data_IF_887893221585
#
_entry.id   IF_887893221585
#
_cell.length_a   1.000
_cell.length_b   1.000
_cell.length_c   1.000
_cell.angle_alpha   90.00
_cell.angle_beta   90.00
_cell.angle_gamma   90.00
#
_symmetry.space_group_name_H-M   'P 1'
#
loop_
_entity.id
_entity.type
_entity.pdbx_description
1 polymer ?
#
# COMPACT_ATOMS: atom_id res chain seq x y z
N UNK A 1 -49.62 24.94 8.57
CA UNK A 1 -49.89 24.93 9.78
C UNK A 1 -49.78 23.89 10.63
N UNK A 2 -49.15 23.85 11.37
CA UNK A 2 -48.50 22.65 12.07
C UNK A 2 -47.48 21.91 11.32
N UNK A 3 -46.41 21.45 11.97
CA UNK A 3 -45.25 21.38 12.96
C UNK A 3 -45.23 20.00 13.40
N UNK A 4 -43.66 19.10 13.45
CA UNK A 4 -43.24 18.42 13.82
C UNK A 4 -41.68 18.42 13.63
N UNK A 5 -40.69 18.99 13.89
CA UNK A 5 -39.46 18.92 15.44
C UNK A 5 -38.84 17.78 15.00
N UNK A 6 -37.48 17.64 15.09
CA UNK A 6 -36.52 17.44 15.47
C UNK A 6 -34.95 17.94 15.30
N UNK A 7 -34.87 18.59 15.71
CA UNK A 7 -33.39 18.98 16.66
C UNK A 7 -32.06 17.99 15.87
N UNK A 8 -30.99 19.47 16.32
CA UNK A 8 -29.94 19.05 15.95
C UNK A 8 -29.07 19.16 17.08
N UNK A 9 -27.73 18.47 17.05
CA UNK A 9 -26.25 18.55 17.11
C UNK A 9 -26.64 18.15 18.89
N UNK A 10 -25.04 17.06 18.83
CA UNK A 10 -24.27 17.40 19.54
C UNK A 10 -23.53 16.02 20.81
N UNK A 11 -22.68 16.21 20.35
CA UNK A 11 -21.67 14.75 21.56
C UNK A 11 -20.42 15.88 21.19
N UNK A 12 -19.32 16.07 21.84
CA UNK A 12 -18.21 15.98 21.90
C UNK A 12 -17.13 15.46 22.94
N UNK A 13 -15.84 15.40 22.70
CA UNK A 13 -14.90 14.69 23.57
C UNK A 13 -15.41 13.56 24.71
N UNK A 14 -14.47 12.91 24.70
CA UNK A 14 -14.15 11.73 25.71
C UNK A 14 -12.66 11.57 26.30
N UNK A 15 -11.85 12.36 27.18
CA UNK A 15 -10.67 12.23 27.19
C UNK A 15 -10.94 10.79 28.29
N UNK A 16 -9.87 9.90 28.37
CA UNK A 16 -9.53 8.72 29.32
C UNK A 16 -8.41 8.81 29.97
N UNK A 17 -7.91 9.13 30.74
CA UNK A 17 -6.89 9.20 32.23
C UNK A 17 -6.90 7.95 32.80
N UNK A 18 -6.03 6.97 32.79
CA UNK A 18 -5.82 5.79 33.65
C UNK A 18 -4.74 5.01 33.76
N UNK A 19 -3.07 5.72 33.79
CA UNK A 19 -2.53 5.86 34.99
C UNK A 19 -1.78 4.02 35.09
N UNK A 20 -0.75 3.73 35.22
CA UNK A 20 0.49 3.19 34.82
C UNK A 20 0.36 1.81 36.07
N UNK A 21 0.94 0.73 35.70
CA UNK A 21 1.55 -0.45 36.82
C UNK A 21 2.55 -0.90 35.94
N UNK A 22 3.80 -1.16 36.54
CA UNK A 22 5.29 -1.30 36.56
C UNK A 22 5.34 -2.65 37.18
N UNK A 23 5.55 -3.60 36.48
CA UNK A 23 6.32 -5.12 36.95
C UNK A 23 7.33 -5.29 35.97
N UNK A 24 8.83 -5.37 36.39
CA UNK A 24 9.95 -6.83 36.29
C UNK A 24 10.12 -7.89 36.50
N UNK A 25 10.51 -9.20 35.76
CA UNK A 25 11.33 -9.73 36.74
C UNK A 25 12.03 -10.85 35.78
N UNK A 26 13.62 -11.10 36.17
CA UNK A 26 14.62 -11.44 35.97
C UNK A 26 14.10 -12.82 34.97
N UNK A 27 15.30 -12.98 33.94
CA UNK A 27 16.06 -14.32 33.77
C UNK A 27 15.11 -15.59 33.32
N UNK A 28 15.55 -16.49 32.72
CA UNK A 28 16.74 -17.18 32.84
C UNK A 28 17.11 -17.64 31.42
N UNK A 29 19.02 -18.18 31.35
CA UNK A 29 19.48 -18.52 30.27
C UNK A 29 19.48 -20.14 30.16
N UNK A 30 19.47 -21.09 29.46
CA UNK A 30 20.07 -22.57 29.56
C UNK A 30 19.77 -22.79 27.90
N UNK A 31 20.93 -23.45 27.67
CA UNK A 31 21.49 -24.01 26.42
C UNK A 31 22.31 -25.08 26.89
N UNK A 32 22.14 -26.38 26.57
CA UNK A 32 22.67 -27.03 25.39
C UNK A 32 21.81 -27.75 24.73
N UNK A 33 22.18 -28.92 23.72
CA UNK A 33 23.75 -29.32 23.04
C UNK A 33 23.50 -29.73 21.40
N UNK A 34 24.41 -30.68 20.96
CA UNK A 34 24.54 -30.81 19.67
C UNK A 34 25.20 -32.62 20.07
N UNK A 35 24.97 -33.41 19.23
CA UNK A 35 25.98 -34.39 18.99
C UNK A 35 25.51 -34.94 17.48
N UNK A 36 26.69 -35.18 16.30
CA UNK A 36 26.82 -35.50 15.06
C UNK A 36 27.95 -36.79 15.40
N UNK A 37 27.34 -37.71 14.64
CA UNK A 37 28.13 -38.73 13.92
C UNK A 37 27.10 -39.40 12.71
N UNK A 38 28.30 -39.79 10.97
CA UNK A 38 28.87 -40.68 10.70
C UNK A 38 28.29 -41.87 10.79
N UNK A 39 28.18 -42.80 10.02
CA UNK A 39 28.91 -42.92 8.35
C UNK A 39 28.91 -43.85 7.65
N UNK A 40 29.35 -43.58 6.37
CA UNK A 40 29.30 -44.81 4.77
C UNK A 40 28.51 -45.89 4.75
N UNK A 41 28.35 -45.94 3.26
CA UNK A 41 28.28 -46.68 2.33
C UNK A 41 28.32 -48.42 2.44
N UNK A 42 27.47 -49.52 1.79
CA UNK A 42 28.07 -49.76 0.71
C UNK A 42 27.39 -50.75 -0.65
N UNK A 43 27.44 -49.97 -2.00
CA UNK A 43 27.34 -51.31 -3.07
C UNK A 43 25.85 -52.02 -3.09
N UNK A 44 25.60 -51.72 -4.81
CA UNK A 44 24.93 -52.85 -5.77
C UNK A 44 24.09 -52.83 -6.62
N UNK A 45 23.87 -52.62 -7.38
CA UNK A 45 22.79 -52.80 -8.58
C UNK A 45 22.93 -51.85 -9.55
N UNK A 46 23.00 -52.21 -11.11
CA UNK A 46 22.76 -51.50 -12.62
C UNK A 46 21.86 -51.48 -13.05
N UNK A 47 21.61 -51.01 -14.67
CA UNK A 47 20.84 -50.60 -15.36
C UNK A 47 19.61 -49.97 -14.85
N UNK A 48 19.34 -48.69 -15.24
CA UNK A 48 18.93 -47.92 -15.98
C UNK A 48 18.56 -46.63 -16.70
N UNK A 49 19.42 -46.10 -17.89
CA UNK A 49 19.49 -44.45 -18.28
C UNK A 49 18.40 -44.20 -18.64
N UNK A 50 17.18 -43.94 -17.50
CA UNK A 50 16.16 -43.28 -17.74
C UNK A 50 16.68 -41.84 -17.91
N UNK A 51 16.42 -41.29 -19.26
CA UNK A 51 17.05 -39.62 -19.10
C UNK A 51 15.61 -39.04 -19.23
N UNK A 52 15.97 -38.50 -17.57
CA UNK A 52 14.80 -37.69 -16.85
C UNK A 52 14.96 -36.45 -17.92
N UNK A 53 13.27 -36.26 -18.57
CA UNK A 53 13.86 -34.62 -18.84
C UNK A 53 13.09 -33.65 -17.86
N UNK A 54 13.98 -32.95 -17.24
CA UNK A 54 14.07 -32.03 -16.54
C UNK A 54 12.70 -31.35 -17.13
N UNK A 55 11.86 -31.18 -16.74
CA UNK A 55 10.42 -29.86 -17.37
C UNK A 55 11.27 -29.26 -17.40
N UNK A 56 11.06 -28.35 -18.19
CA UNK A 56 11.23 -26.95 -18.51
C UNK A 56 10.58 -25.98 -17.69
N UNK A 57 11.36 -25.44 -16.78
CA UNK A 57 10.17 -24.68 -15.73
C UNK A 57 8.85 -23.79 -16.75
N UNK A 58 7.54 -24.06 -16.17
CA UNK A 58 6.75 -23.29 -17.44
C UNK A 58 7.13 -22.01 -17.23
N UNK A 59 6.99 -21.35 -18.35
CA UNK A 59 7.28 -20.14 -19.01
C UNK A 59 6.84 -18.93 -18.52
N UNK A 60 6.82 -18.03 -17.57
CA UNK A 60 6.36 -17.22 -16.64
C UNK A 60 5.06 -16.65 -17.54
N UNK A 61 3.61 -17.46 -17.26
CA UNK A 61 2.38 -16.80 -18.27
C UNK A 61 2.70 -15.40 -17.83
N UNK A 62 2.48 -14.46 -18.84
CA UNK A 62 2.42 -12.68 -19.09
C UNK A 62 0.99 -12.87 -18.04
N UNK A 63 1.00 -11.66 -16.94
CA UNK A 63 -0.05 -12.29 -16.06
C UNK A 63 -1.34 -11.40 -16.60
N UNK A 64 -2.38 -12.20 -16.82
CA UNK A 64 -3.59 -11.27 -17.07
C UNK A 64 -3.88 -10.33 -16.36
N UNK A 65 -3.35 -8.78 -17.03
CA UNK A 65 -4.14 -7.77 -16.93
C UNK A 65 -5.47 -7.40 -16.54
N UNK A 66 -5.56 -6.98 -15.28
CA UNK A 66 -6.88 -6.54 -14.85
C UNK A 66 -7.41 -4.94 -15.58
N UNK A 67 -7.47 -4.88 -16.49
CA UNK A 67 -7.53 -3.95 -17.22
C UNK A 67 -8.80 -3.25 -16.87
N UNK A 68 -8.47 -2.57 -15.77
CA UNK A 68 -10.09 -1.44 -15.69
C UNK A 68 -10.06 -0.48 -16.49
N UNK A 69 -9.26 0.10 -17.22
CA UNK A 69 -8.89 1.53 -18.02
C UNK A 69 -9.00 1.10 -19.65
N UNK A 70 -10.28 2.16 -20.06
CA UNK A 70 -10.80 2.21 -21.59
C UNK A 70 -9.41 2.44 -22.43
N UNK A 71 -9.51 1.79 -23.48
CA UNK A 71 -8.85 2.47 -25.05
C UNK A 71 -9.17 4.02 -24.85
N UNK A 72 -7.74 4.90 -24.87
CA UNK A 72 -8.61 6.57 -25.15
C UNK A 72 -8.85 6.80 -26.34
N UNK A 73 -9.55 6.31 -27.01
CA UNK A 73 -10.27 6.44 -28.41
C UNK A 73 -11.79 6.11 -28.37
N UNK A 74 -11.86 5.38 -26.90
CA UNK A 74 -13.55 5.35 -26.25
C UNK A 74 -13.74 5.89 -25.73
N UNK A 75 -12.97 7.35 -25.12
CA UNK A 75 -13.46 7.81 -24.21
C UNK A 75 -14.08 9.20 -24.70
N UNK A 76 -15.00 10.15 -23.69
CA UNK A 76 -15.82 11.26 -23.81
C UNK A 76 -14.39 12.28 -23.82
N UNK A 77 -14.45 13.37 -24.02
CA UNK A 77 -13.74 14.52 -24.09
C UNK A 77 -13.26 14.60 -22.64
N UNK A 78 -14.25 14.43 -21.66
CA UNK A 78 -14.18 14.59 -20.09
C UNK A 78 -13.09 13.34 -19.51
N UNK A 79 -13.80 12.22 -20.13
CA UNK A 79 -12.73 11.15 -19.94
C UNK A 79 -11.30 11.22 -20.09
N UNK A 80 -11.25 11.31 -21.08
CA UNK A 80 -9.64 11.40 -22.01
C UNK A 80 -9.08 12.29 -21.31
N UNK A 81 -9.71 13.62 -21.10
CA UNK A 81 -8.43 14.37 -19.74
C UNK A 81 -8.67 14.18 -19.06
N UNK A 82 -9.50 13.24 -18.14
CA UNK A 82 -9.16 12.10 -16.81
C UNK A 82 -8.16 11.77 -16.54
N UNK A 83 -8.14 10.71 -17.69
CA UNK A 83 -7.12 9.84 -18.10
C UNK A 83 -5.39 10.48 -18.72
N UNK A 84 -5.44 12.05 -19.38
CA UNK A 84 -4.63 12.67 -19.53
C UNK A 84 -3.55 12.95 -18.70
N UNK A 85 -4.82 13.15 -17.89
CA UNK A 85 -4.50 13.95 -16.02
C UNK A 85 -3.81 12.48 -14.93
N UNK A 86 -3.59 11.11 -15.82
CA UNK A 86 -3.55 10.13 -14.83
C UNK A 86 -2.53 9.92 -14.38
N UNK A 87 -1.57 10.01 -13.15
CA UNK A 87 -0.55 9.93 -12.77
C UNK A 87 -0.20 8.10 -12.80
N UNK A 88 1.23 7.65 -12.86
CA UNK A 88 1.75 6.30 -12.77
C UNK A 88 0.81 5.34 -12.15
N UNK A 89 0.91 6.09 -10.74
CA UNK A 89 0.52 5.51 -9.83
C UNK A 89 -0.95 5.20 -9.65
N UNK A 90 -1.97 6.37 -10.35
CA UNK A 90 -3.03 5.67 -10.51
C UNK A 90 -3.28 4.67 -11.22
N UNK A 91 -2.67 4.90 -12.62
CA UNK A 91 -2.66 4.31 -13.87
C UNK A 91 -2.27 2.52 -13.32
N UNK A 92 -1.38 2.55 -12.84
CA UNK A 92 -0.93 1.10 -11.54
C UNK A 92 -2.12 0.86 -10.78
N UNK A 93 -2.73 1.51 -9.80
CA UNK A 93 -3.58 0.83 -9.12
C UNK A 93 -4.44 0.15 -10.17
N UNK A 94 -5.37 1.03 -10.95
CA UNK A 94 -6.49 0.63 -12.05
C UNK A 94 -6.10 -0.26 -12.84
N UNK A 95 -4.98 -0.71 -13.67
CA UNK A 95 -4.30 -2.19 -14.23
C UNK A 95 -4.13 -3.40 -13.15
N UNK A 96 -4.10 -3.14 -12.14
CA UNK A 96 -4.07 -3.94 -10.85
C UNK A 96 -5.27 -4.60 -10.39
N UNK A 97 -6.22 -3.63 -10.48
CA UNK A 97 -7.70 -3.86 -9.95
C UNK A 97 -7.75 -3.31 -8.22
N UNK A 98 -8.92 -3.77 -8.11
CA UNK A 98 -9.28 -3.69 -6.35
C UNK A 98 -9.24 -4.96 -5.68
N UNK A 99 -8.67 -5.57 -5.26
CA UNK A 99 -9.04 -6.76 -3.85
C UNK A 99 -10.10 -7.29 -3.85
N UNK A 100 -10.56 -8.29 -4.11
CA UNK A 100 -11.80 -9.10 -3.92
C UNK A 100 -11.62 -9.51 -2.85
N UNK A 101 -10.75 -9.08 -1.84
CA UNK A 101 -11.10 -9.73 0.17
C UNK A 101 -11.96 -8.56 1.22
N UNK A 102 -12.10 -9.41 1.88
CA UNK A 102 -13.18 -8.80 2.93
C UNK A 102 -12.20 -7.63 3.51
N UNK A 103 -11.20 -7.89 3.40
CA UNK A 103 -9.50 -6.99 4.49
C UNK A 103 -8.74 -7.05 3.29
N UNK A 104 -8.34 -5.90 3.23
CA UNK A 104 -7.07 -6.02 1.94
C UNK A 104 -6.34 -4.73 2.28
N UNK A 105 -4.88 -4.82 2.27
CA UNK A 105 -4.11 -3.44 1.82
C UNK A 105 -3.43 -3.09 0.73
N UNK A 106 -3.33 -2.48 -0.13
CA UNK A 106 -2.61 -2.19 -1.69
C UNK A 106 -1.44 -1.26 -0.87
N UNK A 107 -0.47 -1.71 -1.33
CA UNK A 107 1.30 -1.23 -0.97
C UNK A 107 1.37 -0.97 -2.77
N UNK A 108 1.55 0.85 -2.58
CA UNK A 108 2.11 0.99 -4.02
C UNK A 108 3.40 1.93 -4.15
N UNK A 109 4.58 1.53 -5.12
CA UNK A 109 6.00 2.24 -4.78
C UNK A 109 6.24 2.70 -5.73
N UNK A 110 6.16 3.90 -5.90
CA UNK A 110 7.01 4.39 -7.41
C UNK A 110 8.67 4.69 -7.23
N UNK A 111 9.36 3.72 -7.96
CA UNK A 111 10.79 3.72 -8.16
C UNK A 111 10.87 5.26 -8.60
N UNK A 112 12.87 5.54 -7.85
CA UNK A 112 12.73 6.60 -8.87
C UNK A 112 12.91 6.03 -10.65
N UNK A 113 13.02 7.42 -11.25
CA UNK A 113 13.30 7.04 -12.78
C UNK A 113 14.41 6.79 -13.38
N UNK A 114 14.54 5.69 -13.79
CA UNK A 114 15.52 5.26 -14.84
C UNK A 114 15.47 6.00 -16.21
N UNK A 115 16.87 6.13 -16.43
CA UNK A 115 17.49 6.24 -17.39
C UNK A 115 17.88 5.59 -18.57
N UNK A 116 17.37 5.83 -19.68
CA UNK A 116 17.66 4.68 -21.15
C UNK A 116 18.12 5.66 -22.08
N UNK A 117 19.22 5.26 -23.07
CA UNK A 117 19.04 5.61 -24.40
C UNK A 117 20.30 6.75 -23.92
N UNK A 118 21.32 6.65 -23.35
CA UNK A 118 21.62 7.89 -22.79
C UNK A 118 21.20 8.92 -22.16
N UNK A 119 20.24 8.57 -21.36
CA UNK A 119 19.76 9.74 -20.69
C UNK A 119 18.80 10.25 -21.52
N UNK A 120 17.99 9.93 -22.74
CA UNK A 120 17.27 10.94 -23.58
C UNK A 120 15.75 10.45 -22.88
N UNK A 121 15.67 8.79 -22.72
CA UNK A 121 14.18 8.35 -22.14
C UNK A 121 14.47 8.46 -20.69
N UNK A 122 13.43 8.16 -19.54
CA UNK A 122 12.84 8.10 -18.14
C UNK A 122 11.49 7.23 -17.79
N UNK A 123 12.13 6.54 -18.06
CA UNK A 123 10.97 5.21 -17.21
C UNK A 123 10.75 5.54 -15.90
N UNK A 124 9.59 5.33 -15.21
CA UNK A 124 8.88 5.61 -13.84
C UNK A 124 8.38 4.01 -13.63
N UNK A 125 8.80 3.06 -12.40
CA UNK A 125 8.23 2.07 -12.53
C UNK A 125 7.47 1.64 -11.35
N UNK A 126 6.48 1.57 -11.31
CA UNK A 126 5.37 1.26 -10.03
C UNK A 126 5.23 -0.08 -10.00
N UNK A 127 5.72 -0.45 -8.48
CA UNK A 127 5.27 -1.84 -8.03
C UNK A 127 3.83 -1.93 -7.37
N UNK A 128 2.95 -2.58 -7.60
CA UNK A 128 2.08 -2.71 -7.02
C UNK A 128 1.75 -4.14 -5.71
N UNK A 129 1.27 -4.26 -4.55
CA UNK A 129 1.52 -4.63 -3.90
C UNK A 129 -0.42 -5.27 -3.06
N UNK A 130 -1.17 -6.24 -3.50
CA UNK A 130 -2.09 -6.48 -2.84
C UNK A 130 -1.62 -7.78 -2.05
N UNK A 131 -2.22 -7.00 -0.41
CA UNK A 131 -1.50 -7.73 1.11
C UNK A 131 -3.32 -8.45 1.33
N UNK A 132 -3.40 -9.73 1.41
CA UNK A 132 -5.06 -10.36 2.06
C UNK A 132 -4.86 -10.00 3.72
N UNK A 133 -5.55 -8.87 4.87
CA UNK A 133 -5.53 -8.61 5.72
C UNK A 133 -6.70 -9.41 6.91
N UNK A 134 -7.20 -10.34 6.01
CA UNK A 134 -8.73 -11.04 6.47
C UNK A 134 -8.00 -11.82 7.32
N UNK A 135 -7.07 -12.31 7.13
CA UNK A 135 -6.59 -13.76 8.59
C UNK A 135 -5.88 -12.59 10.04
N UNK A 136 -5.19 -11.78 9.39
CA UNK A 136 -4.88 -10.38 10.60
C UNK A 136 -6.21 -10.14 11.44
N UNK A 137 -7.25 -9.56 10.72
CA UNK A 137 -8.41 -9.12 11.44
C UNK A 137 -9.52 -10.05 11.83
N UNK A 138 -9.29 -11.31 11.39
CA UNK A 138 -9.94 -12.67 12.21
C UNK A 138 -9.40 -12.92 13.47
N UNK A 139 -7.86 -12.90 13.69
CA UNK A 139 -7.24 -12.88 14.81
C UNK A 139 -7.33 -11.45 16.10
N UNK A 140 -7.35 -10.62 15.59
CA UNK A 140 -7.24 -9.63 16.29
C UNK A 140 -9.33 -10.06 16.71
N UNK A 141 -9.77 -10.11 15.80
CA UNK A 141 -11.52 -9.98 16.71
C UNK A 141 -11.62 -11.02 17.33
N UNK A 142 -10.80 -12.41 17.25
CA UNK A 142 -10.64 -13.83 17.82
C UNK A 142 -10.09 -13.27 19.80
N UNK A 143 -9.07 -12.36 19.48
CA UNK A 143 -8.37 -12.04 20.42
C UNK A 143 -9.28 -11.28 20.94
N UNK A 144 -9.94 -10.21 20.59
CA UNK A 144 -10.40 -8.82 21.30
C UNK A 144 -12.35 -9.39 22.23
N UNK A 145 -12.86 -10.14 21.20
CA UNK A 145 -14.20 -9.97 21.07
C UNK A 145 -14.49 -11.84 21.30
N UNK A 146 -13.24 -12.66 21.43
CA UNK A 146 -13.88 -14.37 21.35
C UNK A 146 -14.12 -14.82 19.83
N UNK A 147 -13.63 -15.92 19.91
CA UNK A 147 -14.16 -16.50 18.29
C UNK A 147 -15.55 -17.29 17.96
N UNK A 148 -16.86 -16.74 19.12
CA UNK A 148 -17.86 -16.77 18.56
C UNK A 148 -18.59 -15.55 18.17
N UNK A 149 -18.03 -14.32 17.63
CA UNK A 149 -17.95 -13.25 17.91
C UNK A 149 -17.37 -12.62 16.12
N UNK A 150 -16.31 -13.67 15.86
CA UNK A 150 -16.21 -13.38 14.72
C UNK A 150 -15.95 -14.17 13.68
N UNK A 151 -16.16 -13.64 12.28
CA UNK A 151 -16.55 -14.36 11.44
C UNK A 151 -15.81 -15.47 10.71
N UNK A 152 -15.98 -16.77 10.72
CA UNK A 152 -15.10 -17.89 10.34
C UNK A 152 -14.51 -17.59 8.95
N UNK A 153 -15.30 -16.68 7.97
CA UNK A 153 -14.82 -16.37 6.21
C UNK A 153 -13.88 -15.79 6.31
N UNK A 154 -13.29 -14.75 7.14
CA UNK A 154 -11.98 -13.80 7.39
C UNK A 154 -10.76 -14.80 7.57
N UNK A 155 -10.64 -15.88 8.37
CA UNK A 155 -9.62 -16.58 7.83
C UNK A 155 -9.18 -17.16 7.11
N UNK A 156 -9.81 -16.97 5.50
CA UNK A 156 -9.05 -17.44 4.71
C UNK A 156 -7.75 -16.91 3.74
N UNK A 157 -7.42 -18.13 3.91
CA UNK A 157 -5.35 -17.01 3.69
C UNK A 157 -5.28 -17.49 1.73
N UNK A 158 -5.88 -16.97 1.46
CA UNK A 158 -6.24 -16.28 -0.21
C UNK A 158 -4.38 -15.98 -0.36
N UNK A 159 -3.79 -16.26 -1.51
CA UNK A 159 -2.89 -15.78 -1.61
C UNK A 159 -2.61 -14.39 -1.81
N UNK A 160 -1.60 -13.59 -1.29
CA UNK A 160 -1.06 -12.05 -1.98
C UNK A 160 -0.67 -11.93 -3.35
N UNK A 161 -0.54 -10.66 -3.95
CA UNK A 161 -0.84 -10.77 -5.84
C UNK A 161 0.40 -9.19 -5.68
N UNK A 162 1.22 -9.33 -6.51
CA UNK A 162 2.11 -7.95 -7.00
C UNK A 162 2.39 -8.21 -8.63
N UNK A 163 2.17 -6.96 -8.76
CA UNK A 163 2.89 -6.21 -10.58
C UNK A 163 3.45 -5.45 -10.28
N UNK A 164 4.69 -5.27 -11.47
CA UNK A 164 5.20 -4.44 -11.90
C UNK A 164 5.45 -3.61 -12.93
N UNK A 165 4.79 -2.43 -13.05
CA UNK A 165 4.44 -1.83 -14.61
C UNK A 165 5.65 -0.50 -14.46
N UNK A 166 6.15 -0.71 -16.04
CA UNK A 166 6.75 0.40 -16.17
C UNK A 166 6.19 1.61 -17.30
N UNK A 167 6.62 2.68 -17.36
CA UNK A 167 6.03 3.87 -17.87
C UNK A 167 7.24 4.52 -18.57
N UNK A 168 6.35 4.99 -19.42
CA UNK A 168 7.29 6.68 -20.28
C UNK A 168 6.24 7.43 -19.88
N UNK A 169 7.13 8.40 -19.64
CA UNK A 169 6.13 9.99 -19.14
C UNK A 169 6.30 10.42 -20.71
N UNK A 170 4.70 11.09 -21.10
CA UNK A 170 4.14 11.82 -21.90
C UNK A 170 3.86 13.22 -21.65
N UNK A 171 5.21 13.67 -22.46
CA UNK A 171 4.94 15.04 -21.92
C UNK A 171 4.75 15.67 -20.98
N UNK A 172 5.25 14.85 -19.57
CA UNK A 172 4.84 15.35 -18.19
C UNK A 172 3.93 15.11 -17.58
N UNK A 173 2.62 14.30 -18.35
CA UNK A 173 0.97 14.40 -17.75
C UNK A 173 0.36 13.08 -17.87
N UNK A 174 0.82 12.05 -18.86
CA UNK A 174 0.27 10.77 -19.17
C UNK A 174 1.78 9.78 -19.05
N UNK A 175 1.50 8.32 -18.06
CA UNK A 175 2.37 7.99 -18.54
C UNK A 175 1.68 6.45 -19.18
N UNK A 176 2.28 6.07 -20.05
CA UNK A 176 2.41 5.62 -21.51
C UNK A 176 2.88 4.17 -20.60
N UNK A 177 2.12 3.13 -20.49
CA UNK A 177 2.16 1.68 -19.88
C UNK A 177 3.19 1.26 -21.21
N UNK A 178 4.32 0.74 -21.03
CA UNK A 178 5.00 -0.25 -21.21
C UNK A 178 5.20 -1.79 -21.30
N UNK A 179 4.06 -2.61 -21.97
CA UNK A 179 3.53 -3.58 -21.35
C UNK A 179 4.29 -5.23 -21.45
N UNK A 180 5.75 -4.82 -22.49
CA UNK A 180 6.64 -5.60 -22.53
C UNK A 180 7.66 -6.09 -21.37
N UNK A 181 7.62 -4.76 -20.66
CA UNK A 181 8.25 -4.61 -18.88
C UNK A 181 7.13 -5.11 -17.93
N UNK A 182 6.23 -5.51 -18.30
CA UNK A 182 4.92 -5.65 -17.47
C UNK A 182 5.15 -7.14 -16.60
N UNK A 183 5.92 -7.45 -15.35
CA UNK A 183 5.74 -8.25 -14.57
C UNK A 183 4.24 -8.45 -13.57
N UNK A 184 4.07 -9.86 -13.21
CA UNK A 184 2.86 -10.28 -12.28
C UNK A 184 3.44 -10.96 -11.44
N UNK A 185 3.28 -11.47 -10.19
CA UNK A 185 3.78 -12.37 -9.87
C UNK A 185 2.60 -12.83 -7.89
N UNK A 186 2.22 -14.10 -7.80
CA UNK A 186 1.31 -14.45 -6.40
C UNK A 186 2.11 -15.52 -5.95
N UNK A 187 2.05 -14.74 -4.20
CA UNK A 187 3.10 -15.14 -3.36
C UNK A 187 1.47 -16.25 -2.45
N UNK A 188 2.87 -17.04 -1.52
CA UNK A 188 1.63 -17.79 -0.98
C UNK A 188 1.29 -16.93 0.59
N UNK A 189 0.42 -17.05 1.31
CA UNK A 189 0.38 -15.94 2.00
C UNK A 189 1.29 -16.23 3.17
N UNK A 190 1.55 -17.10 3.68
CA UNK A 190 2.84 -17.39 4.60
C UNK A 190 4.16 -16.79 4.20
N UNK A 191 4.21 -16.30 2.99
CA UNK A 191 5.68 -15.91 2.33
C UNK A 191 5.80 -14.11 2.57
N UNK A 192 4.34 -13.43 3.44
CA UNK A 192 4.21 -12.49 3.15
C UNK A 192 3.87 -11.74 4.63
N UNK A 193 3.57 -12.61 5.61
CA UNK A 193 3.07 -11.93 7.28
C UNK A 193 4.27 -11.27 7.76
N UNK A 194 6.02 -11.54 7.30
CA UNK A 194 6.64 -11.14 8.38
C UNK A 194 7.52 -10.10 7.51
N UNK A 195 6.84 -9.62 5.83
CA UNK A 195 7.68 -8.81 5.48
C UNK A 195 7.47 -7.47 5.61
N UNK A 196 8.59 -6.78 5.82
CA UNK A 196 8.80 -5.27 6.57
C UNK A 196 8.31 -4.20 5.66
N UNK A 197 7.65 -3.39 5.82
CA UNK A 197 6.87 -2.12 5.09
C UNK A 197 8.21 -0.69 6.46
N UNK A 198 8.79 -0.46 5.59
CA UNK A 198 10.14 0.32 5.98
C UNK A 198 9.48 1.74 6.72
N UNK A 199 8.12 1.90 6.58
CA UNK A 199 7.31 3.26 7.39
C UNK A 199 6.65 2.34 9.08
N UNK A 200 6.63 1.49 8.61
CA UNK A 200 5.31 0.53 9.44
C UNK A 200 5.22 -1.00 9.94
N UNK A 201 6.51 -1.48 11.03
CA UNK A 201 6.41 -3.06 11.31
C UNK A 201 6.21 -4.39 10.08
N UNK A 202 5.17 -4.73 10.50
CA UNK A 202 5.11 -5.69 9.36
C UNK A 202 3.86 -5.53 8.40
N UNK A 203 4.04 -5.52 6.72
CA UNK A 203 3.09 -4.94 5.92
C UNK A 203 1.38 -5.47 5.78
N UNK A 204 1.16 -7.03 6.83
CA UNK A 204 -0.20 -7.52 7.34
C UNK A 204 -0.73 -7.13 8.45
N UNK A 205 0.09 -5.68 9.20
CA UNK A 205 -0.09 -5.41 10.27
C UNK A 205 -1.21 -4.62 10.54
N UNK A 206 -2.79 -4.47 11.24
CA UNK A 206 -3.75 -3.91 11.02
C UNK A 206 -3.73 -2.28 11.95
N UNK A 207 -2.41 -2.54 12.42
CA UNK A 207 -2.64 -0.90 13.39
C UNK A 207 -1.88 0.14 12.61
N UNK A 208 -1.72 -0.10 11.62
CA UNK A 208 -0.60 0.97 10.42
C UNK A 208 -1.20 2.41 10.22
N UNK A 209 -2.44 2.58 10.23
CA UNK A 209 -2.91 3.98 10.03
C UNK A 209 -4.19 5.02 11.20
N UNK A 210 -3.52 4.34 12.62
CA UNK A 210 -4.25 5.60 13.04
C UNK A 210 -3.83 6.96 13.35
N UNK A 211 -5.20 8.10 12.83
CA UNK A 211 -5.20 9.33 12.82
C UNK A 211 -5.23 9.72 14.20
N UNK A 212 -5.07 9.35 15.29
CA UNK A 212 -6.00 9.60 16.47
C UNK A 212 -4.66 10.36 17.19
N UNK A 213 -3.41 10.47 16.99
CA UNK A 213 -2.19 10.83 17.93
C UNK A 213 -2.05 12.51 17.10
N UNK A 214 -1.34 13.13 18.15
CA UNK A 214 -1.26 14.24 18.21
C UNK A 214 -0.15 14.57 17.41
N UNK A 215 0.51 13.80 16.63
CA UNK A 215 1.48 13.66 15.75
C UNK A 215 1.31 14.29 13.94
N UNK A 216 -0.31 14.32 14.00
CA UNK A 216 -0.89 14.62 13.29
C UNK A 216 -1.95 15.95 12.85
N UNK A 217 -1.91 16.76 11.89
CA UNK A 217 -2.20 17.89 11.88
C UNK A 217 -3.58 17.76 10.58
N UNK A 218 -4.63 18.12 10.96
CA UNK A 218 -5.59 18.65 9.88
C UNK A 218 -5.30 19.31 8.74
N UNK A 219 -5.74 18.63 7.63
CA UNK A 219 -5.20 19.81 6.64
C UNK A 219 -6.40 19.84 5.62
N UNK A 220 -6.29 20.91 4.47
CA UNK A 220 -7.98 21.10 4.27
C UNK A 220 -8.29 19.59 2.89
N UNK A 221 -9.67 19.42 3.43
CA UNK A 221 -10.50 18.42 2.84
C UNK A 221 -10.64 18.50 1.19
N UNK A 222 -10.86 17.49 0.84
CA UNK A 222 -10.57 17.11 -0.82
C UNK A 222 -12.22 16.82 -1.16
N UNK A 223 -12.30 17.13 -2.71
CA UNK A 223 -13.66 16.36 -3.28
C UNK A 223 -12.96 15.08 -3.58
N UNK A 224 -13.63 14.03 -3.76
CA UNK A 224 -13.40 12.55 -4.24
C UNK A 224 -13.51 13.06 -5.62
N UNK A 225 -12.73 12.66 -6.51
CA UNK A 225 -12.49 12.57 -8.27
C UNK A 225 -12.72 11.43 -8.78
N UNK A 226 -13.87 10.85 -9.39
CA UNK A 226 -14.27 9.83 -9.60
C UNK A 226 -13.62 9.62 -11.58
N UNK A 227 -13.26 8.56 -12.55
CA UNK A 227 -13.20 8.85 -13.63
C UNK A 227 -14.54 8.93 -14.06
N UNK A 228 -15.16 10.01 -15.18
CA UNK A 228 -16.35 9.90 -16.04
C UNK A 228 -16.71 8.54 -16.58
N UNK A 229 -16.09 7.51 -16.67
CA UNK A 229 -16.34 6.14 -17.21
C UNK A 229 -16.42 5.32 -16.30
N UNK A 230 -16.26 5.15 -14.97
CA UNK A 230 -16.80 4.42 -13.86
C UNK A 230 -18.20 4.42 -13.76
N UNK A 231 -19.33 3.01 -13.42
CA UNK A 231 -19.97 2.93 -13.05
C UNK A 231 -20.71 3.87 -11.38
N UNK A 232 -19.21 2.53 -10.58
CA UNK A 232 -19.33 3.20 -9.18
C UNK A 232 -17.88 3.45 -8.72
N UNK A 233 -17.99 4.46 -8.13
CA UNK A 233 -16.45 4.63 -7.36
C UNK A 233 -16.38 3.92 -6.96
N UNK A 234 -14.76 3.44 -7.32
CA UNK A 234 -13.74 2.65 -6.76
C UNK A 234 -12.89 3.30 -5.71
N UNK A 235 -13.17 3.57 -4.14
CA UNK A 235 -12.33 4.21 -3.49
C UNK A 235 -10.61 4.13 -3.53
N UNK A 236 -10.44 3.18 -3.78
CA UNK A 236 -8.79 2.95 -4.35
C UNK A 236 -8.28 4.00 -5.06
N UNK A 237 -9.10 4.29 -6.50
CA UNK A 237 -8.47 5.37 -7.44
C UNK A 237 -8.89 6.40 -6.59
N UNK A 238 -10.25 6.73 -6.11
CA UNK A 238 -10.29 8.30 -5.40
C UNK A 238 -8.90 8.59 -4.47
N UNK A 239 -8.71 7.82 -3.80
CA UNK A 239 -7.68 7.91 -2.51
C UNK A 239 -6.33 8.33 -3.17
N UNK A 240 -6.27 7.35 -4.27
CA UNK A 240 -4.30 7.64 -4.73
C UNK A 240 -4.50 8.87 -5.38
N UNK A 241 -5.37 9.19 -6.10
CA UNK A 241 -5.66 10.62 -6.56
C UNK A 241 -5.76 11.70 -5.82
N UNK A 242 -6.82 11.52 -4.42
CA UNK A 242 -6.47 12.36 -3.67
C UNK A 242 -5.57 12.68 -2.84
N UNK A 243 -4.42 11.63 -2.60
CA UNK A 243 -3.00 11.56 -1.42
C UNK A 243 -2.02 11.97 -2.68
N UNK A 244 -2.22 12.22 -4.23
CA UNK A 244 -1.67 12.91 -4.83
C UNK A 244 -1.63 14.41 -5.33
N UNK A 245 -2.71 14.48 -4.52
CA UNK A 245 -3.46 16.13 -5.13
C UNK A 245 -2.87 16.71 -3.51
N UNK A 246 -2.94 15.97 -2.42
CA UNK A 246 -2.69 16.62 -1.04
C UNK A 246 -0.96 16.94 -1.31
N UNK A 247 -0.19 15.59 -1.45
CA UNK A 247 1.39 15.50 -1.96
C UNK A 247 2.02 17.09 -2.76
N UNK A 248 0.73 17.39 -3.37
CA UNK A 248 0.89 18.05 -4.82
C UNK A 248 1.50 17.93 -6.04
N UNK A 249 1.89 16.72 -5.95
CA UNK A 249 1.83 15.65 -7.34
C UNK A 249 0.44 15.37 -8.54
N UNK A 250 -0.01 16.19 -7.78
CA UNK A 250 -1.43 16.47 -8.76
C UNK A 250 -2.11 17.72 -8.42
N UNK A 251 -2.59 18.33 -9.80
CA UNK A 251 -3.56 19.57 -9.65
C UNK A 251 -4.70 19.07 -10.77
N UNK A 252 -5.69 19.39 -10.53
CA UNK A 252 -7.57 19.10 -10.89
C UNK A 252 -7.30 20.16 -12.21
N UNK A 253 -6.48 21.00 -12.70
CA UNK A 253 -6.55 22.01 -13.65
C UNK A 253 -4.92 21.39 -14.98
N UNK A 254 -3.70 21.78 -13.63
CA UNK A 254 -2.64 20.95 -14.84
C UNK A 254 -2.23 19.03 -15.18
N UNK A 255 -3.01 18.30 -14.30
CA UNK A 255 -2.90 16.68 -14.23
C UNK A 255 -1.45 16.43 -13.13
N UNK A 256 -1.03 15.40 -13.93
CA UNK A 256 0.15 14.85 -12.95
C UNK A 256 1.44 16.12 -13.20
N UNK A 257 1.71 16.08 -11.76
CA UNK A 257 2.61 17.25 -11.93
C UNK A 257 4.19 16.43 -11.01
N UNK A 258 4.82 15.63 -11.65
CA UNK A 258 6.05 15.02 -11.05
C UNK A 258 7.29 16.51 -10.24
N UNK A 259 7.88 16.03 -9.64
CA UNK A 259 9.01 17.09 -9.27
C UNK A 259 10.41 17.26 -9.88
N UNK A 260 10.92 18.11 -9.98
CA UNK A 260 12.09 18.14 -11.12
C UNK A 260 13.24 17.24 -10.89
N UNK A 261 13.14 17.10 -9.10
CA UNK A 261 14.08 16.82 -8.92
C UNK A 261 14.00 15.52 -7.79
N UNK A 262 14.85 14.47 -8.36
CA UNK A 262 14.77 13.48 -7.65
C UNK A 262 15.59 13.07 -6.09
N UNK A 263 15.32 12.90 -5.02
CA UNK A 263 15.78 12.64 -3.81
C UNK A 263 17.24 11.96 -3.85
N UNK A 264 18.07 12.31 -3.00
CA UNK A 264 19.40 11.15 -3.18
C UNK A 264 18.84 10.20 -1.99
N UNK A 265 19.93 8.75 -2.49
CA UNK A 265 19.26 7.40 -1.77
C UNK A 265 18.30 7.10 -2.06
N UNK A 266 17.11 7.48 -3.16
CA UNK A 266 16.18 7.28 -4.00
C UNK A 266 16.53 5.83 -4.57
N UNK A 267 16.15 4.68 -4.73
CA UNK A 267 16.53 2.89 -5.40
C UNK A 267 14.87 2.33 -5.70
N UNK A 268 14.62 1.02 -6.12
CA UNK A 268 13.56 -0.18 -5.95
C UNK A 268 13.59 -0.12 -4.69
N UNK A 269 14.95 -0.47 -4.00
CA UNK A 269 14.70 -0.79 -2.68
C UNK A 269 14.74 0.31 -1.70
N UNK A 270 14.64 1.46 -2.39
CA UNK A 270 13.72 2.73 -1.34
C UNK A 270 12.99 3.60 -2.26
N UNK A 271 11.83 3.34 -2.58
CA UNK A 271 11.58 4.16 -3.75
C UNK A 271 11.48 5.58 -3.42
N UNK A 272 10.84 6.54 -4.15
CA UNK A 272 10.70 7.96 -4.13
C UNK A 272 9.09 7.98 -3.20
N UNK A 273 8.42 7.59 -3.74
CA UNK A 273 6.91 7.62 -3.12
C UNK A 273 6.54 6.00 -2.88
N UNK A 274 6.06 6.04 -1.62
CA UNK A 274 5.06 5.03 -1.32
C UNK A 274 3.70 5.10 -0.93
N UNK A 275 2.83 4.56 -1.34
CA UNK A 275 1.53 4.65 -0.99
C UNK A 275 1.04 3.36 -0.47
N UNK A 276 -0.09 3.47 0.73
CA UNK A 276 -0.79 2.38 1.45
C UNK A 276 -2.18 2.48 1.26
N UNK A 277 -3.13 1.89 1.05
CA UNK A 277 -4.46 2.27 0.90
C UNK A 277 -4.96 0.88 1.77
N UNK A 278 -5.38 1.34 2.49
CA UNK A 278 -6.61 0.09 3.38
C UNK A 278 -8.14 0.10 3.80
N UNK A 279 -9.30 -1.23 3.05
CA UNK A 279 -10.17 -1.23 3.12
C UNK A 279 -11.20 -1.10 4.43
N UNK A 280 -9.78 -0.90 5.68
CA UNK A 280 -10.90 -1.53 6.88
C UNK A 280 -9.51 -0.31 8.00
N UNK A 281 -10.03 0.20 8.13
CA UNK A 281 -9.71 1.64 9.06
C UNK A 281 -9.99 1.43 10.62
N UNK A 282 -10.70 0.15 10.58
CA UNK A 282 -11.37 -0.37 12.11
C UNK A 282 -12.81 -0.23 11.78
N UNK A 283 -12.99 -0.10 13.49
CA UNK A 283 -14.99 0.12 13.19
C UNK A 283 -15.54 0.89 13.46
N UNK A 284 -14.98 1.72 12.48
CA UNK A 284 -15.85 3.07 11.59
C UNK A 284 -16.17 2.76 9.96
N UNK A 285 -15.23 1.60 9.69
CA UNK A 285 -15.86 1.92 8.82
C UNK A 285 -15.44 2.67 7.46
N UNK A 286 -15.35 3.05 6.24
CA UNK A 286 -14.58 3.74 5.11
C UNK A 286 -13.19 3.03 4.85
N UNK A 287 -12.58 3.94 4.22
CA UNK A 287 -11.39 3.72 3.60
C UNK A 287 -10.18 4.80 4.35
N UNK A 288 -8.87 4.54 4.35
CA UNK A 288 -7.88 4.74 4.89
C UNK A 288 -6.34 5.26 4.06
N UNK A 289 -6.03 5.85 3.54
CA UNK A 289 -4.37 5.94 3.24
C UNK A 289 -3.47 6.95 3.74
N UNK A 290 -2.03 6.92 3.34
CA UNK A 290 -0.94 7.41 3.63
C UNK A 290 -0.01 6.94 2.26
N UNK A 291 0.19 8.65 1.89
CA UNK A 291 1.65 8.95 1.02
C UNK A 291 2.34 9.20 2.08
N UNK A 292 3.82 8.61 0.75
CA UNK A 292 4.94 8.71 1.98
C UNK A 292 5.95 9.10 1.01
N UNK A 293 6.01 10.47 1.08
CA UNK A 293 7.49 10.71 -0.03
C UNK A 293 8.50 11.03 0.84
N UNK A 294 10.04 10.60 0.13
CA UNK A 294 11.05 10.89 0.56
C UNK A 294 11.45 12.13 0.44
N UNK A 295 12.40 13.09 0.81
CA UNK A 295 12.50 14.72 0.51
C UNK A 295 14.09 14.43 0.77
N UNK A 296 15.11 15.42 0.04
CA UNK A 296 16.07 15.85 0.14
C UNK A 296 16.31 17.38 0.87
N UNK A 297 16.23 16.65 2.37
CA UNK A 297 16.22 17.49 3.65
C UNK A 297 16.87 16.52 4.64
N UNK A 298 17.85 17.39 5.02
CA UNK A 298 18.84 16.91 6.04
C UNK A 298 18.12 17.05 7.70
N UNK A 299 17.20 17.70 7.73
CA UNK A 299 16.05 17.51 8.69
C UNK A 299 14.99 16.78 9.12
N UNK A 300 14.39 16.87 7.69
CA UNK A 300 13.25 15.30 7.30
C UNK A 300 13.27 14.43 6.14
N UNK A 301 13.29 13.36 6.97
CA UNK A 301 13.52 12.28 6.04
C UNK A 301 12.52 12.17 4.83
N UNK A 302 10.88 11.69 5.79
CA UNK A 302 10.31 11.34 4.59
C UNK A 302 8.97 12.84 5.06
N UNK A 303 8.16 13.26 3.77
CA UNK A 303 6.59 13.90 4.22
C UNK A 303 5.74 12.78 4.21
N UNK A 304 4.28 12.82 4.85
CA UNK A 304 3.51 12.11 5.46
C UNK A 304 2.07 12.60 5.08
N UNK A 305 1.50 12.45 4.34
CA UNK A 305 0.17 13.03 4.11
C UNK A 305 -0.90 11.75 4.53
N UNK A 306 -1.87 11.64 4.99
CA UNK A 306 -3.23 10.85 5.26
C UNK A 306 -4.15 11.40 4.69
N UNK A 307 -4.92 10.12 4.73
CA UNK A 307 -6.31 10.64 4.15
C UNK A 307 -7.19 9.58 4.71
N UNK A 308 -8.85 9.88 5.36
CA UNK A 308 -9.54 9.20 5.23
C UNK A 308 -11.25 9.57 4.60
N UNK A 309 -11.67 8.42 3.92
CA UNK A 309 -12.94 8.46 3.06
C UNK A 309 -13.88 7.66 3.56
N UNK A 310 -15.21 7.56 3.44
CA UNK A 310 -16.37 7.10 3.26
C UNK A 310 -16.93 7.49 1.82
N UNK A 311 -17.12 6.61 1.10
CA UNK A 311 -18.42 6.46 -0.04
C UNK A 311 -19.25 7.44 0.22
N UNK A 312 -19.71 7.36 1.50
CA UNK A 312 -21.22 7.83 1.61
C UNK A 312 -20.78 9.44 2.08
N UNK A 313 -19.58 9.85 2.11
CA UNK A 313 -19.78 11.04 2.76
C UNK A 313 -19.10 12.21 1.37
N UNK A 314 -19.35 13.31 1.04
CA UNK A 314 -18.85 14.01 -0.37
C UNK A 314 -17.66 14.96 0.27
N UNK A 315 -16.57 14.03 1.17
CA UNK A 315 -15.66 14.73 1.57
C UNK A 315 -14.69 13.66 1.68
N UNK A 316 -13.46 14.15 1.27
CA UNK A 316 -12.16 13.02 1.99
C UNK A 316 -11.39 14.25 2.72
N UNK A 317 -11.76 13.70 4.00
CA UNK A 317 -10.96 13.95 5.37
C UNK A 317 -9.15 13.85 5.14
N UNK A 318 -8.27 14.91 5.50
CA UNK A 318 -6.93 15.23 5.30
C UNK A 318 -6.11 15.20 6.12
N UNK A 319 -5.18 14.74 6.23
CA UNK A 319 -4.01 14.62 7.45
C UNK A 319 -2.36 14.52 6.62
N UNK A 320 -1.67 16.22 7.97
CA UNK A 320 -0.25 15.29 7.21
C UNK A 320 0.79 15.88 8.70
N UNK A 321 1.61 14.82 8.38
CA UNK A 321 3.02 14.93 9.65
C UNK A 321 4.04 14.72 8.80
N UNK A 322 5.48 14.47 9.51
CA UNK A 322 6.78 14.43 9.30
C UNK A 322 7.10 13.64 9.75
N UNK A 323 8.52 12.52 8.95
CA UNK A 323 8.97 11.79 9.59
C UNK A 323 10.49 12.47 9.85
N UNK A 324 10.52 13.03 11.23
CA UNK A 324 12.22 13.35 10.93
C UNK A 324 13.36 12.55 11.40
N UNK A 325 14.46 13.33 10.73
CA UNK A 325 15.61 12.70 11.07
C UNK A 325 16.86 13.38 12.21
N UNK A 326 16.39 12.23 13.57
CA UNK A 326 17.55 12.16 14.28
C UNK A 326 16.74 11.80 15.35
N UNK A 327 18.13 10.35 15.97
CA UNK A 327 18.32 9.96 17.08
C UNK A 327 17.72 9.73 18.25
N UNK A 328 17.27 8.24 18.10
CA UNK A 328 17.15 7.33 19.29
C UNK A 328 17.87 5.97 19.36
N UNK A 329 17.84 5.18 20.14
CA UNK A 329 18.75 4.14 20.19
C UNK A 329 18.42 2.60 18.87
N UNK A 330 19.55 2.28 18.18
CA UNK A 330 18.65 1.36 17.43
C UNK A 330 18.05 0.01 17.51
N UNK A 331 16.26 0.27 17.26
CA UNK A 331 15.48 -0.26 18.00
C UNK A 331 13.89 1.04 18.06
N UNK A 332 14.39 2.36 18.35
CA UNK A 332 13.54 3.38 18.07
C UNK A 332 12.81 3.68 17.05
N UNK A 333 11.81 2.88 16.14
CA UNK A 333 11.00 3.10 14.91
C UNK A 333 9.73 3.69 15.54
N UNK A 334 9.15 4.86 14.80
CA UNK A 334 8.22 5.32 14.49
C UNK A 334 8.54 6.29 15.97
N UNK A 335 8.56 7.60 15.49
CA UNK A 335 8.33 9.52 15.40
C UNK A 335 7.74 10.32 14.46
N UNK A 336 6.53 10.15 14.00
CA UNK A 336 5.98 11.07 13.44
C UNK A 336 6.40 12.06 14.19
N UNK A 337 6.53 13.55 13.51
CA UNK A 337 6.23 14.54 14.02
C UNK A 337 5.66 15.89 13.45
N UNK A 338 4.88 16.81 14.49
CA UNK A 338 3.95 17.69 13.46
C UNK A 338 4.57 18.66 12.92
#
# INVERSE_FOLDING_TARGET
MSIKNLVWLSIGAAIAFITACSQSVDSAKVNPEVPATAETQNTGGALSQSRSQTAEPPAPASPTLIAQVPTPDSLSPEGLRYFQNMGPLEYAARLSGVPDLPAWRVRLRLSPPTLIDDGREQLNTVTVDHYNLSPTLYQDLVDNYGAANADPSLNNRSPHRAWSFTFMPIMGRTAELLPEYTEGQTFPFESKINESCDFVGNCTDLSFLNFDGSEWREATTLSPEQAPWESDSQAIYVLVRALAQQAGWYDPSLGWLPPTEVPEGTSEARPWVEVFIDNYPGNGGGYQGIWLERVADDSVQQLVHGVFYEPANSQIYTFESYRCHRTSPPGSLRLLCP
#
